data_IF_438380967022
#
_entry.id   IF_438380967022
#
_cell.length_a   1.000
_cell.length_b   1.000
_cell.length_c   1.000
_cell.angle_alpha   90.00
_cell.angle_beta   90.00
_cell.angle_gamma   90.00
#
_symmetry.space_group_name_H-M   'P 1'
#
loop_
_entity.id
_entity.type
_entity.pdbx_description
1 polymer ?
#
# COMPACT_ATOMS: atom_id res chain seq x y z
N UNK A 1 -14.78 -0.55 -14.03
CA UNK A 1 -14.21 -1.64 -12.83
C UNK A 1 -13.19 -0.95 -12.31
N UNK A 2 -12.05 0.15 -13.24
CA UNK A 2 -10.77 0.45 -13.05
C UNK A 2 -11.17 1.86 -12.46
N UNK A 3 -11.69 2.38 -13.18
CA UNK A 3 -12.00 3.67 -12.33
C UNK A 3 -12.31 3.55 -10.63
N UNK A 4 -13.14 2.76 -10.57
CA UNK A 4 -13.73 3.10 -9.02
C UNK A 4 -12.42 2.21 -8.60
N UNK A 5 -11.96 1.61 -8.66
CA UNK A 5 -10.59 1.11 -8.25
C UNK A 5 -9.42 2.15 -7.77
N UNK A 6 -9.09 3.00 -8.57
CA UNK A 6 -8.06 3.90 -8.70
C UNK A 6 -8.95 4.95 -8.21
N UNK A 7 -10.20 5.46 -7.78
CA UNK A 7 -10.50 5.99 -6.69
C UNK A 7 -10.48 5.95 -5.02
N UNK A 8 -11.08 4.65 -5.51
CA UNK A 8 -10.31 4.05 -4.03
C UNK A 8 -9.07 3.94 -3.17
N UNK A 9 -7.86 3.73 -4.53
CA UNK A 9 -6.34 3.87 -3.94
C UNK A 9 -6.19 5.20 -3.54
N UNK A 10 -7.03 6.40 -4.36
CA UNK A 10 -6.41 7.70 -4.30
C UNK A 10 -7.10 8.38 -3.40
N UNK A 11 -8.00 7.73 -2.42
CA UNK A 11 -9.39 8.50 -1.38
C UNK A 11 -8.58 8.05 -0.09
N UNK A 12 -8.11 7.00 0.07
CA UNK A 12 -7.48 5.71 0.47
C UNK A 12 -5.76 6.58 1.15
N UNK A 13 -5.65 7.29 0.41
CA UNK A 13 -4.07 7.97 0.89
C UNK A 13 -4.37 8.70 1.57
N UNK A 14 -5.23 9.77 2.26
CA UNK A 14 -5.75 10.30 3.03
C UNK A 14 -5.84 9.57 4.81
N UNK A 15 -6.05 8.45 4.54
CA UNK A 15 -5.99 7.42 5.47
C UNK A 15 -4.56 7.36 6.11
N UNK A 16 -3.43 7.43 5.34
CA UNK A 16 -1.77 6.99 5.35
C UNK A 16 -1.61 8.51 6.31
N UNK A 17 -2.06 9.80 5.36
CA UNK A 17 -1.72 11.18 5.97
C UNK A 17 -1.81 11.47 7.60
N UNK A 18 -3.04 11.13 7.83
CA UNK A 18 -3.78 10.68 8.96
C UNK A 18 -3.21 9.83 9.82
N UNK A 19 -2.68 8.77 9.52
CA UNK A 19 -1.90 8.41 9.81
C UNK A 19 -0.65 8.79 10.47
N UNK A 20 -0.07 8.71 9.67
CA UNK A 20 1.71 10.23 9.85
C UNK A 20 1.45 10.98 10.50
N UNK A 21 0.48 11.87 10.86
CA UNK A 21 0.12 12.65 11.77
C UNK A 21 -0.35 12.51 13.36
N UNK A 22 -0.65 10.93 13.22
CA UNK A 22 -0.94 10.78 14.14
C UNK A 22 -0.06 9.95 15.11
N UNK A 23 0.74 9.42 14.29
CA UNK A 23 1.95 8.97 15.05
C UNK A 23 3.01 10.35 15.20
N UNK A 24 2.59 10.92 14.94
CA UNK A 24 3.55 12.27 15.16
C UNK A 24 3.02 12.92 16.88
N UNK A 25 2.11 12.72 16.50
CA UNK A 25 1.47 13.33 17.96
C UNK A 25 1.38 12.01 19.03
N UNK A 26 1.11 11.13 19.13
CA UNK A 26 1.28 9.67 19.10
C UNK A 26 2.85 9.37 20.05
N UNK A 27 3.19 9.43 19.31
CA UNK A 27 5.04 8.83 19.47
C UNK A 27 5.38 9.69 20.18
N UNK A 28 5.63 10.83 20.26
CA UNK A 28 6.31 11.56 21.31
C UNK A 28 5.97 11.32 22.44
N UNK A 29 4.14 11.51 22.90
CA UNK A 29 3.89 11.86 24.23
C UNK A 29 3.94 10.23 24.46
N UNK A 30 4.03 9.02 24.16
CA UNK A 30 4.79 7.64 23.93
C UNK A 30 6.15 7.39 24.89
N UNK A 31 7.17 8.27 24.31
CA UNK A 31 8.24 8.36 24.25
C UNK A 31 9.11 9.35 25.02
N UNK A 32 8.58 10.32 25.44
CA UNK A 32 8.64 11.50 26.49
C UNK A 32 7.71 11.51 27.72
N UNK A 33 6.10 11.01 27.29
CA UNK A 33 5.55 11.22 28.13
C UNK A 33 4.71 12.06 28.69
N UNK A 34 3.45 12.06 28.86
CA UNK A 34 2.41 12.88 28.84
C UNK A 34 2.74 13.63 30.56
N UNK A 35 3.38 15.11 30.32
CA UNK A 35 3.26 16.31 31.72
C UNK A 35 4.58 16.23 32.15
N UNK A 36 4.06 17.76 32.58
CA UNK A 36 4.64 18.74 33.05
C UNK A 36 5.56 18.09 34.37
N UNK A 37 6.87 17.59 34.50
CA UNK A 37 7.47 16.77 35.69
C UNK A 37 8.41 15.74 34.91
N UNK A 38 9.65 16.49 35.53
CA UNK A 38 10.99 15.88 35.70
C UNK A 38 11.50 14.51 34.68
N UNK A 39 11.63 15.06 33.09
CA UNK A 39 12.38 14.17 32.12
C UNK A 39 11.84 14.60 30.89
N UNK A 40 10.71 15.63 30.98
CA UNK A 40 10.28 16.14 29.35
C UNK A 40 11.30 17.26 29.21
N UNK A 41 11.95 16.96 27.61
CA UNK A 41 12.95 17.68 27.30
C UNK A 41 12.71 19.03 27.18
N UNK A 42 11.49 19.32 27.35
CA UNK A 42 10.80 20.73 26.84
C UNK A 42 10.26 21.90 28.05
N UNK A 43 10.63 21.22 29.25
CA UNK A 43 10.25 22.58 29.73
C UNK A 43 11.45 23.40 31.09
N UNK A 44 12.74 22.91 30.85
CA UNK A 44 13.93 23.52 31.16
C UNK A 44 14.14 24.08 30.28
N UNK A 45 14.56 25.31 30.58
CA UNK A 45 15.26 26.41 29.52
C UNK A 45 17.16 26.32 30.03
N UNK A 46 17.76 25.37 29.17
CA UNK A 46 18.79 25.15 29.19
C UNK A 46 20.17 25.60 27.98
N UNK A 47 20.34 26.91 27.69
CA UNK A 47 21.09 27.04 26.77
C UNK A 47 21.82 26.42 26.17
N UNK A 48 22.42 25.36 26.44
CA UNK A 48 23.24 24.32 25.81
C UNK A 48 22.61 23.28 25.12
N UNK A 49 20.90 22.70 25.33
CA UNK A 49 20.38 21.62 24.95
C UNK A 49 20.78 21.56 23.22
N UNK A 50 20.82 22.32 22.27
CA UNK A 50 21.16 22.72 21.14
C UNK A 50 22.80 22.28 20.91
N UNK A 51 23.67 22.36 21.36
CA UNK A 51 24.96 21.44 21.30
C UNK A 51 25.44 20.34 21.06
N UNK A 52 24.51 19.52 22.10
CA UNK A 52 24.61 18.33 22.14
C UNK A 52 23.01 17.04 21.80
N UNK A 53 22.16 17.42 21.38
CA UNK A 53 21.26 16.46 20.63
C UNK A 53 20.92 17.28 19.18
N UNK A 54 21.80 18.55 18.74
CA UNK A 54 21.05 18.45 17.55
C UNK A 54 20.88 17.55 16.87
N UNK A 55 21.60 16.49 16.49
CA UNK A 55 21.54 15.18 15.98
C UNK A 55 20.45 14.22 15.93
N UNK A 56 19.56 14.33 17.23
CA UNK A 56 18.82 13.56 17.16
C UNK A 56 17.44 14.19 16.97
N UNK A 57 17.69 15.73 17.10
CA UNK A 57 16.37 16.34 16.74
C UNK A 57 16.11 16.71 15.61
N UNK A 58 17.66 16.86 15.07
CA UNK A 58 17.14 16.64 12.97
C UNK A 58 17.21 15.54 12.31
N UNK A 59 17.50 14.43 13.40
CA UNK A 59 17.15 12.91 12.93
C UNK A 59 15.13 12.65 12.96
N UNK A 60 15.12 13.39 14.66
CA UNK A 60 13.37 12.77 14.49
C UNK A 60 12.69 13.84 13.20
N UNK A 61 13.05 15.12 13.74
CA UNK A 61 12.45 15.94 12.00
C UNK A 61 12.74 15.08 10.72
N UNK A 62 13.68 14.67 10.32
CA UNK A 62 13.51 14.27 9.09
C UNK A 62 13.01 13.06 8.81
N UNK A 63 12.77 12.13 10.62
CA UNK A 63 12.16 11.06 10.32
C UNK A 63 10.51 11.12 10.52
N UNK A 64 10.04 12.65 10.82
CA UNK A 64 8.66 12.67 10.86
C UNK A 64 8.72 13.38 9.92
N UNK A 65 9.27 13.99 8.73
CA UNK A 65 8.87 14.37 7.33
C UNK A 65 8.69 12.97 6.07
N UNK A 66 9.58 11.98 6.58
CA UNK A 66 10.02 11.69 5.71
C UNK A 66 8.66 10.42 5.96
N UNK A 67 7.63 10.43 7.00
CA UNK A 67 6.41 9.40 6.98
C UNK A 67 5.31 9.79 6.27
N UNK A 68 5.42 11.17 6.03
CA UNK A 68 4.50 11.58 4.90
C UNK A 68 4.44 11.64 3.33
N UNK A 69 5.27 10.76 2.98
CA UNK A 69 6.22 9.88 2.14
C UNK A 69 6.01 8.79 2.12
N UNK A 70 6.91 7.78 2.96
CA UNK A 70 6.87 6.72 3.06
C UNK A 70 5.82 5.69 2.95
N UNK A 71 4.47 6.58 4.39
CA UNK A 71 3.39 5.82 4.35
C UNK A 71 2.91 5.97 3.08
N UNK A 72 2.20 7.01 2.42
CA UNK A 72 1.29 6.70 1.28
C UNK A 72 2.08 6.35 0.10
N UNK A 73 3.05 6.41 -0.08
CA UNK A 73 4.18 5.45 -1.31
C UNK A 73 4.48 4.27 -1.19
N UNK A 74 4.31 3.55 0.05
CA UNK A 74 4.14 2.45 0.44
C UNK A 74 2.76 1.57 -0.14
N UNK A 75 2.00 2.81 0.26
CA UNK A 75 0.21 1.94 -0.22
C UNK A 75 0.56 1.90 -1.83
N UNK A 76 0.31 2.93 -2.49
CA UNK A 76 0.96 3.15 -4.09
C UNK A 76 1.07 1.84 -4.67
N UNK A 77 2.49 1.71 -4.43
CA UNK A 77 3.61 0.85 -4.71
C UNK A 77 2.50 -0.35 -4.65
N UNK A 78 2.77 -1.38 -2.71
CA UNK A 78 1.75 -2.12 -2.52
C UNK A 78 0.06 -2.73 -3.82
N UNK A 79 -0.36 -1.10 -3.70
CA UNK A 79 -1.56 -1.89 -4.94
C UNK A 79 -0.92 -1.87 -6.28
N UNK A 80 -0.35 -1.03 -7.07
CA UNK A 80 0.53 -1.13 -8.10
C UNK A 80 0.89 -2.45 -8.62
N UNK A 81 2.06 -2.86 -7.29
CA UNK A 81 2.05 -4.24 -7.42
C UNK A 81 1.40 -5.70 -7.63
N UNK A 82 -0.04 -5.43 -6.62
CA UNK A 82 -1.23 -6.31 -5.73
C UNK A 82 -1.76 -6.48 -8.18
N UNK A 83 -1.69 -5.48 -8.07
CA UNK A 83 -2.79 -4.97 -9.56
C UNK A 83 -1.91 -6.02 -10.51
N UNK A 84 -0.63 -5.29 -10.54
CA UNK A 84 0.07 -5.97 -11.59
C UNK A 84 0.58 -8.11 -11.49
N UNK A 85 0.40 -8.68 -10.35
CA UNK A 85 0.21 -9.73 -10.09
C UNK A 85 -0.85 -10.30 -10.84
N UNK A 86 -2.38 -9.79 -9.84
CA UNK A 86 -3.72 -10.21 -10.27
C UNK A 86 -3.90 -10.18 -11.81
N UNK A 87 -3.19 -9.35 -12.80
CA UNK A 87 -2.88 -9.02 -14.03
C UNK A 87 -2.69 -9.99 -14.47
N UNK A 88 -1.54 -10.22 -14.37
CA UNK A 88 -0.65 -11.19 -14.34
C UNK A 88 -1.51 -12.50 -14.80
N UNK A 89 -2.48 -13.40 -13.49
CA UNK A 89 -2.83 -13.92 -12.88
C UNK A 89 -4.04 -14.45 -13.97
N UNK A 90 -4.74 -13.19 -14.12
CA UNK A 90 -5.83 -13.66 -14.83
C UNK A 90 -5.94 -13.62 -16.04
N UNK A 91 -4.60 -12.64 -16.65
CA UNK A 91 -3.86 -13.00 -18.11
C UNK A 91 -3.92 -14.56 -18.27
N UNK A 92 -2.93 -15.23 -17.19
CA UNK A 92 -2.71 -16.98 -17.63
C UNK A 92 -3.77 -17.29 -17.65
N UNK A 93 -4.72 -17.44 -16.69
CA UNK A 93 -5.88 -18.13 -16.83
C UNK A 93 -7.34 -18.14 -18.33
N UNK A 94 -6.97 -16.76 -18.81
CA UNK A 94 -7.66 -16.21 -19.58
C UNK A 94 -6.85 -17.08 -20.64
N UNK A 95 -5.70 -17.04 -20.98
CA UNK A 95 -5.12 -17.86 -22.08
C UNK A 95 -5.48 -19.86 -21.62
N UNK A 96 -5.30 -19.68 -20.66
CA UNK A 96 -5.23 -21.66 -20.27
C UNK A 96 -6.89 -21.63 -20.24
N UNK A 97 -7.84 -21.52 -19.88
CA UNK A 97 -9.21 -21.23 -20.51
C UNK A 97 -9.66 -21.34 -22.31
N UNK A 98 -9.16 -20.60 -22.65
CA UNK A 98 -9.59 -20.34 -24.02
C UNK A 98 -8.72 -21.57 -24.84
N UNK A 99 -7.94 -21.94 -24.25
CA UNK A 99 -7.15 -23.30 -25.25
C UNK A 99 -8.42 -24.70 -24.68
N UNK A 100 -8.95 -24.21 -23.41
CA UNK A 100 -9.44 -25.58 -23.24
C UNK A 100 -10.95 -24.94 -23.66
N UNK A 101 -11.35 -23.81 -24.03
CA UNK A 101 -12.50 -23.47 -25.00
C UNK A 101 -12.48 -24.03 -26.24
N UNK A 102 -11.65 -23.98 -26.94
CA UNK A 102 -11.04 -23.97 -28.42
C UNK A 102 -11.21 -25.97 -28.68
N UNK A 103 -9.97 -26.69 -27.77
CA UNK A 103 -10.45 -27.96 -27.43
C UNK A 103 -11.66 -28.77 -27.23
N UNK A 104 -12.35 -27.66 -26.63
CA UNK A 104 -13.86 -28.20 -26.20
C UNK A 104 -15.02 -28.07 -27.56
N UNK A 105 -14.73 -26.97 -28.46
CA UNK A 105 -15.48 -26.42 -29.33
C UNK A 105 -14.86 -27.50 -30.93
N UNK A 106 -13.51 -27.58 -30.81
CA UNK A 106 -12.97 -28.70 -32.00
C UNK A 106 -13.90 -30.05 -31.79
N UNK A 107 -13.45 -30.34 -30.36
CA UNK A 107 -14.80 -32.21 -30.13
C UNK A 107 -15.91 -32.03 -30.26
N UNK A 108 -16.30 -30.74 -29.94
CA UNK A 108 -17.82 -31.22 -29.74
C UNK A 108 -18.40 -30.80 -31.39
N UNK A 109 -17.50 -30.23 -32.25
CA UNK A 109 -17.82 -30.08 -33.58
C UNK A 109 -17.22 -31.29 -34.34
N UNK A 110 -16.54 -32.11 -34.16
CA UNK A 110 -16.26 -33.24 -34.41
C UNK A 110 -17.59 -34.38 -34.47
N UNK A 111 -17.82 -34.45 -32.68
CA UNK A 111 -19.28 -35.15 -32.44
C UNK A 111 -20.40 -34.84 -33.41
N UNK A 112 -20.40 -33.37 -33.63
CA UNK A 112 -21.81 -33.24 -34.55
C UNK A 112 -21.50 -33.84 -36.14
N UNK A 113 -20.42 -33.55 -36.49
CA UNK A 113 -19.97 -34.19 -37.67
C UNK A 113 -20.45 -35.79 -37.92
N UNK A 114 -19.74 -36.47 -36.83
CA UNK A 114 -20.28 -37.67 -36.88
C UNK A 114 -20.92 -38.48 -36.58
N UNK A 115 -21.82 -37.13 -36.10
CA UNK A 115 -23.79 -37.43 -35.69
C UNK A 115 -24.32 -37.13 -36.89
N UNK A 116 -23.87 -35.88 -37.35
CA UNK A 116 -24.46 -36.02 -39.09
C UNK A 116 -24.31 -36.70 -40.23
N UNK A 117 -23.04 -37.41 -40.07
CA UNK A 117 -22.47 -38.61 -41.23
C UNK A 117 -23.54 -39.78 -41.13
N UNK A 118 -23.77 -40.37 -39.93
CA UNK A 118 -24.70 -40.98 -39.36
C UNK A 118 -26.07 -41.12 -39.86
N UNK A 119 -26.69 -40.48 -40.28
CA UNK A 119 -27.94 -39.73 -40.93
C UNK A 119 -27.86 -39.85 -42.55
#
# INVERSE_FOLDING_TARGET
MTITFAAFALIFVDFWFQLARWVDSTILDALYGNGIGSNVPHTNFDPVFGASNAQGDLLLDFVMGAMFIVLPSFWIVALGWSGAKLGSLMSGLATGTSAAQDAGGKGGQLAMSAAKGKI
#
